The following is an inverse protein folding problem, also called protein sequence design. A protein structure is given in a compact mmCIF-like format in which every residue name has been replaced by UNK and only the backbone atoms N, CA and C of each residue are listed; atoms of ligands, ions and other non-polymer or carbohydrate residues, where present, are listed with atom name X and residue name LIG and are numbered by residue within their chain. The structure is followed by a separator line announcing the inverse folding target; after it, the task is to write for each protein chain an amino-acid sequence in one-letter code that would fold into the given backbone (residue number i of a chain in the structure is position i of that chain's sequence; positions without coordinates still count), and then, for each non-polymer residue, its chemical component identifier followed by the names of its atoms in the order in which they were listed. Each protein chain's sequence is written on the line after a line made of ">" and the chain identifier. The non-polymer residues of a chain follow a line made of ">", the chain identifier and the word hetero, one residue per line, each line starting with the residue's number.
data_IF_851527586837
#
_entry.id   IF_851527586837
#
_cell.length_a   1.000
_cell.length_b   1.000
_cell.length_c   1.000
_cell.angle_alpha   90.00
_cell.angle_beta   90.00
_cell.angle_gamma   90.00
#
_symmetry.space_group_name_H-M   'P 1'
#
loop_
_entity.id
_entity.type
_entity.pdbx_description
1 polymer ?
#
# COMPACT_ATOMS: atom_id res chain seq x y z
N UNK A 1 -8.96 -15.63 -12.10
CA UNK A 1 -9.29 -16.77 -10.87
C UNK A 1 -8.31 -18.02 -11.73
N UNK A 2 -7.78 -19.26 -10.85
CA UNK A 2 -7.00 -19.84 -11.05
C UNK A 2 -7.97 -21.80 -11.08
N UNK A 3 -7.43 -22.69 -11.33
CA UNK A 3 -8.21 -23.64 -10.99
C UNK A 3 -7.89 -24.07 -9.43
N UNK A 4 -7.55 -23.95 -8.80
CA UNK A 4 -7.05 -24.01 -7.28
C UNK A 4 -7.85 -22.52 -6.76
N UNK A 5 -8.71 -21.85 -7.19
CA UNK A 5 -9.63 -20.46 -6.48
C UNK A 5 -8.64 -19.68 -6.09
N UNK A 6 -7.13 -19.31 -6.51
CA UNK A 6 -6.62 -18.45 -6.65
C UNK A 6 -7.17 -17.03 -7.38
N UNK A 7 -7.45 -15.99 -6.43
CA UNK A 7 -7.91 -14.49 -7.27
C UNK A 7 -6.35 -14.33 -7.42
N UNK A 8 -6.26 -13.27 -8.63
CA UNK A 8 -4.81 -12.08 -9.03
C UNK A 8 -5.62 -11.05 -9.47
N UNK A 9 -5.14 -10.32 -8.77
CA UNK A 9 -5.87 -8.78 -9.68
C UNK A 9 -4.76 -8.89 -11.38
N UNK A 10 -5.11 -8.05 -12.19
CA UNK A 10 -4.33 -7.73 -13.30
C UNK A 10 -4.67 -6.86 -14.24
N UNK A 11 -4.00 -6.00 -15.11
CA UNK A 11 -4.20 -5.02 -15.73
C UNK A 11 -4.45 -3.78 -15.36
N UNK A 12 -5.26 -2.87 -16.19
CA UNK A 12 -5.42 -1.17 -15.34
C UNK A 12 -6.48 -1.00 -14.22
N UNK A 13 -6.33 -0.39 -13.40
CA UNK A 13 -7.66 -0.17 -12.84
C UNK A 13 -8.87 -0.08 -13.52
N UNK A 14 -10.34 0.43 -13.26
CA UNK A 14 -11.41 0.58 -13.56
C UNK A 14 -11.25 2.17 -13.12
N UNK A 15 -12.13 3.09 -13.59
CA UNK A 15 -12.40 4.63 -13.42
C UNK A 15 -12.90 4.76 -12.18
N UNK A 16 -13.75 3.79 -11.37
CA UNK A 16 -14.85 3.93 -10.83
C UNK A 16 -14.88 2.60 -9.68
N UNK A 17 -15.75 2.72 -8.62
CA UNK A 17 -15.46 1.53 -7.64
C UNK A 17 -15.84 0.13 -8.78
N UNK A 18 -15.00 -0.59 -8.19
CA UNK A 18 -15.23 -1.96 -9.13
C UNK A 18 -15.78 -3.36 -8.17
N UNK A 19 -16.79 -3.39 -8.47
CA UNK A 19 -17.87 -4.59 -7.44
C UNK A 19 -17.61 -5.85 -8.37
N UNK A 20 -16.97 -6.96 -7.67
CA UNK A 20 -16.98 -8.40 -8.49
C UNK A 20 -17.08 -9.50 -7.18
N UNK A 21 -17.73 -10.22 -8.20
CA UNK A 21 -18.39 -11.58 -7.23
C UNK A 21 -17.69 -12.53 -7.23
N UNK A 22 -17.35 -13.48 -6.47
CA UNK A 22 -16.56 -15.03 -6.27
C UNK A 22 -18.11 -16.02 -6.63
N UNK A 23 -17.91 -16.44 -7.50
CA UNK A 23 -18.80 -18.13 -7.13
C UNK A 23 -18.36 -19.31 -7.53
N UNK A 24 -18.77 -19.91 -6.74
CA UNK A 24 -17.90 -21.47 -6.79
C UNK A 24 -18.78 -22.62 -7.81
N UNK A 25 -18.74 -23.34 -8.70
CA UNK A 25 -19.72 -24.20 -8.63
C UNK A 25 -18.91 -25.86 -7.95
N UNK A 26 -20.15 -26.34 -7.85
CA UNK A 26 -20.14 -27.91 -7.78
C UNK A 26 -20.29 -28.35 -9.08
N UNK A 27 -19.23 -29.14 -8.98
CA UNK A 27 -18.52 -29.96 -10.56
C UNK A 27 -20.20 -31.11 -10.62
N UNK A 28 -20.00 -32.18 -9.36
CA UNK A 28 -21.13 -33.17 -9.66
C UNK A 28 -22.47 -32.58 -9.70
N UNK A 29 -22.93 -31.71 -8.40
CA UNK A 29 -24.37 -31.28 -8.40
C UNK A 29 -24.81 -29.64 -9.36
N UNK A 30 -23.65 -29.29 -10.27
CA UNK A 30 -23.78 -27.91 -10.42
C UNK A 30 -24.53 -27.12 -10.00
N UNK A 31 -24.50 -26.77 -8.63
CA UNK A 31 -25.17 -25.93 -7.63
C UNK A 31 -23.97 -24.55 -7.72
N UNK A 32 -24.48 -23.31 -8.22
CA UNK A 32 -23.65 -22.45 -7.86
C UNK A 32 -23.55 -21.37 -6.82
N UNK A 33 -22.92 -21.25 -6.10
CA UNK A 33 -22.82 -20.44 -4.91
C UNK A 33 -21.91 -19.36 -4.75
N UNK A 34 -22.45 -18.01 -4.58
CA UNK A 34 -21.47 -16.96 -4.23
C UNK A 34 -20.86 -17.11 -2.68
N UNK A 35 -19.32 -16.73 -2.68
CA UNK A 35 -18.22 -16.94 -1.76
C UNK A 35 -18.23 -15.57 -1.20
N UNK A 36 -17.78 -14.67 -2.12
CA UNK A 36 -18.03 -12.88 -1.63
C UNK A 36 -18.20 -12.27 -2.99
N UNK A 37 -18.91 -11.04 -2.39
CA UNK A 37 -18.74 -9.78 -3.06
C UNK A 37 -18.18 -8.71 -2.16
N UNK A 38 -17.35 -8.33 -3.45
CA UNK A 38 -15.64 -7.48 -3.22
C UNK A 38 -16.29 -6.18 -4.14
N UNK A 39 -15.94 -4.81 -3.09
CA UNK A 39 -15.39 -3.65 -4.16
C UNK A 39 -13.97 -3.20 -3.71
N UNK A 40 -13.72 -2.78 -4.77
CA UNK A 40 -12.15 -2.45 -5.28
C UNK A 40 -12.36 -0.63 -5.06
N UNK A 41 -11.40 -0.09 -3.97
CA UNK A 41 -11.60 1.41 -3.63
C UNK A 41 -10.23 2.19 -4.43
N UNK A 42 -9.62 1.42 -4.31
CA UNK A 42 -7.78 1.78 -4.21
C UNK A 42 -7.28 0.27 -4.88
N UNK A 43 -6.26 1.31 -5.91
CA UNK A 43 -5.57 0.40 -6.56
C UNK A 43 -4.28 0.58 -6.35
N UNK A 44 -3.47 -0.07 -6.16
CA UNK A 44 -2.06 -0.26 -5.87
C UNK A 44 -0.80 -0.94 -7.06
N UNK A 45 0.26 0.24 -7.41
CA UNK A 45 0.88 -0.63 -8.38
C UNK A 45 2.31 0.01 -8.78
N UNK A 46 3.10 -1.09 -8.96
CA UNK A 46 4.00 -1.06 -8.06
C UNK A 46 5.50 -1.03 -9.17
N UNK A 47 6.60 -0.17 -9.81
CA UNK A 47 7.41 -0.05 -10.60
C UNK A 47 8.74 -0.80 -9.11
N UNK A 48 9.59 -1.58 -9.89
CA UNK A 48 10.73 -2.32 -8.82
C UNK A 48 11.95 -2.34 -9.90
N UNK A 49 12.95 -2.24 -9.31
CA UNK A 49 14.11 -2.35 -9.69
C UNK A 49 14.31 -0.79 -10.62
N UNK A 50 13.84 0.20 -10.80
CA UNK A 50 14.31 1.22 -10.93
C UNK A 50 14.62 2.35 -9.82
N UNK A 51 15.34 2.51 -9.93
CA UNK A 51 16.25 3.72 -8.34
C UNK A 51 15.43 5.27 -8.90
N UNK A 52 14.49 5.60 -8.09
CA UNK A 52 13.98 7.33 -8.51
C UNK A 52 14.07 7.85 -7.45
N UNK A 53 14.47 9.03 -7.48
CA UNK A 53 14.36 10.11 -6.74
C UNK A 53 13.17 10.65 -6.46
N UNK A 54 12.36 11.37 -5.26
CA UNK A 54 11.38 11.21 -4.91
C UNK A 54 10.95 12.57 -6.18
N UNK A 55 11.20 12.90 -6.62
CA UNK A 55 10.53 14.02 -8.11
C UNK A 55 10.20 12.98 -9.62
N UNK A 56 11.43 12.29 -9.58
CA UNK A 56 11.16 10.82 -10.56
C UNK A 56 9.87 10.19 -10.32
N UNK A 57 9.87 9.78 -8.76
CA UNK A 57 8.74 9.04 -8.85
C UNK A 57 7.47 9.51 -8.64
N UNK A 58 7.16 10.97 -8.21
CA UNK A 58 6.06 11.58 -9.07
C UNK A 58 5.55 11.84 -10.14
N UNK A 59 6.68 11.93 -11.07
CA UNK A 59 6.49 11.84 -12.63
C UNK A 59 5.80 10.60 -12.69
N UNK A 60 6.86 10.10 -12.49
CA UNK A 60 6.41 8.53 -13.10
C UNK A 60 4.88 8.06 -12.65
N UNK A 61 4.08 8.31 -11.17
CA UNK A 61 2.90 8.17 -10.69
C UNK A 61 1.96 9.29 -11.65
N UNK A 62 2.63 10.42 -11.65
CA UNK A 62 1.23 10.81 -12.81
C UNK A 62 1.46 10.69 -14.55
N UNK A 63 2.83 9.96 -14.46
CA UNK A 63 2.51 9.72 -15.92
C UNK A 63 1.70 8.41 -16.01
N UNK A 64 1.32 7.65 -15.16
CA UNK A 64 0.58 6.24 -15.29
C UNK A 64 -0.94 6.48 -15.61
N UNK A 65 -1.43 7.92 -15.45
CA UNK A 65 -2.27 8.80 -16.13
C UNK A 65 -3.57 9.45 -14.67
N UNK A 66 -4.42 9.58 -15.30
CA UNK A 66 -5.54 10.58 -14.20
C UNK A 66 -5.74 9.81 -13.17
N UNK A 67 -5.38 10.55 -11.70
CA UNK A 67 -5.72 10.32 -10.32
C UNK A 67 -4.53 9.34 -9.50
N UNK A 68 -3.44 9.13 -10.29
CA UNK A 68 -2.66 8.55 -9.77
C UNK A 68 -1.51 9.01 -9.24
N UNK A 69 -1.03 8.70 -8.01
CA UNK A 69 0.15 9.68 -6.90
C UNK A 69 0.67 8.57 -6.27
N UNK A 70 1.90 9.42 -5.31
CA UNK A 70 2.59 8.42 -4.44
C UNK A 70 1.13 8.12 -3.28
N UNK A 71 1.41 7.41 -2.81
CA UNK A 71 0.82 7.01 -1.81
C UNK A 71 1.01 7.93 -0.25
N UNK A 72 -0.09 7.92 0.12
CA UNK A 72 -0.03 8.53 1.88
C UNK A 72 0.38 7.83 2.45
N UNK A 73 0.87 8.19 4.10
CA UNK A 73 1.03 6.92 5.04
C UNK A 73 -0.36 6.33 5.46
N UNK A 74 -1.55 6.99 5.22
CA UNK A 74 -2.86 6.04 5.32
C UNK A 74 -3.37 5.25 4.56
N UNK A 75 -2.81 5.45 3.32
CA UNK A 75 -2.83 4.55 2.27
C UNK A 75 -2.09 3.36 2.35
N UNK A 76 -1.02 3.20 3.25
CA UNK A 76 -0.20 2.04 3.63
C UNK A 76 -0.22 1.54 4.70
N UNK A 77 -1.12 2.58 5.45
CA UNK A 77 -0.76 1.72 7.17
C UNK A 77 -1.69 2.98 7.92
N UNK A 78 -2.61 1.93 8.83
CA UNK A 78 -3.97 2.74 9.61
C UNK A 78 -3.50 3.86 10.10
N UNK A 79 -2.10 4.87 9.80
CA UNK A 79 -2.09 6.07 10.47
C UNK A 79 -1.70 5.50 12.00
N UNK A 80 -1.19 5.02 12.52
CA UNK A 80 -0.42 4.32 13.67
C UNK A 80 0.91 3.63 13.36
N UNK A 81 2.14 4.96 13.09
CA UNK A 81 3.39 3.87 13.64
C UNK A 81 3.51 4.05 15.12
N UNK A 82 3.43 2.10 15.02
CA UNK A 82 3.97 1.95 16.33
C UNK A 82 5.48 1.95 16.30
N UNK A 83 5.76 3.20 16.64
CA UNK A 83 7.14 3.37 16.99
C UNK A 83 7.44 2.91 18.40
N UNK A 84 8.19 1.22 18.68
CA UNK A 84 8.37 0.44 19.78
C UNK A 84 10.14 1.20 19.58
N UNK A 85 10.93 1.80 20.53
CA UNK A 85 12.39 1.63 20.89
C UNK A 85 12.83 1.39 19.59
N UNK A 86 13.41 2.05 18.47
CA UNK A 86 14.07 1.99 17.58
C UNK A 86 13.59 0.57 16.39
N UNK A 87 12.34 -0.39 16.73
CA UNK A 87 11.66 -1.10 16.19
C UNK A 87 10.61 -0.99 15.28
N UNK A 88 10.60 -0.65 14.08
CA UNK A 88 9.73 -0.97 12.93
C UNK A 88 7.96 -0.57 13.20
N UNK A 89 7.30 0.28 12.46
CA UNK A 89 5.73 0.72 12.58
C UNK A 89 5.59 -0.86 11.60
N UNK A 90 4.96 -1.63 12.37
CA UNK A 90 4.19 -2.81 11.76
C UNK A 90 2.78 -2.43 12.12
N UNK A 91 2.23 -2.28 11.47
CA UNK A 91 0.32 -3.12 11.24
C UNK A 91 -0.11 -3.31 12.42
N UNK A 92 -1.11 -2.81 13.60
CA UNK A 92 -1.32 -3.18 14.66
C UNK A 92 -2.46 -4.24 14.37
N UNK A 93 -2.54 -4.46 13.49
CA UNK A 93 -3.89 -5.82 13.02
C UNK A 93 -3.84 -5.77 11.36
N UNK A 94 -4.16 -7.05 11.09
CA UNK A 94 -4.60 -7.13 9.46
C UNK A 94 -6.74 -7.13 9.57
N UNK A 95 -6.66 -5.88 8.45
CA UNK A 95 -7.94 -5.50 9.07
C UNK A 95 -8.13 -5.42 7.35
N UNK A 96 -9.99 -6.36 7.18
CA UNK A 96 -10.46 -5.18 5.72
C UNK A 96 -11.64 -4.54 6.10
N UNK A 97 -12.15 -3.95 5.07
CA UNK A 97 -11.71 -2.99 4.34
C UNK A 97 -10.35 -1.89 5.06
N UNK A 98 -9.49 -1.77 4.61
CA UNK A 98 -8.39 -1.16 4.47
C UNK A 98 -6.89 -0.79 4.35
N UNK A 99 -6.12 -0.09 4.84
CA UNK A 99 -4.68 0.36 4.21
C UNK A 99 -3.93 -0.94 4.23
N UNK A 100 -2.88 -1.00 2.68
CA UNK A 100 -2.64 -1.78 1.75
C UNK A 100 -1.99 -3.03 2.62
N UNK A 101 -1.28 -2.44 3.47
CA UNK A 101 -0.85 -3.58 4.53
C UNK A 101 -1.47 -4.64 5.66
N UNK A 102 -2.13 -3.66 6.07
CA UNK A 102 -3.47 -4.14 6.99
C UNK A 102 -4.39 -4.96 5.67
N UNK A 103 -4.55 -5.39 4.83
CA UNK A 103 -5.43 -5.94 3.87
C UNK A 103 -3.93 -6.86 3.61
N UNK A 104 -3.23 -6.79 2.68
CA UNK A 104 -2.23 -7.30 2.05
C UNK A 104 -0.92 -8.13 2.66
N UNK A 105 -0.81 -7.43 4.12
CA UNK A 105 0.26 -7.68 4.78
C UNK A 105 1.14 -7.02 3.73
N UNK A 106 2.78 -8.02 3.66
CA UNK A 106 3.94 -7.70 3.44
C UNK A 106 3.84 -7.98 1.53
N UNK A 107 3.93 -6.81 0.76
CA UNK A 107 3.86 -6.80 -0.83
C UNK A 107 4.97 -7.70 -1.25
N UNK A 108 6.53 -7.80 -0.61
CA UNK A 108 7.48 -8.87 -1.16
C UNK A 108 6.78 -10.03 -1.74
N UNK A 109 5.80 -10.49 -1.15
CA UNK A 109 5.32 -11.68 -1.19
C UNK A 109 4.88 -11.70 -2.21
N UNK A 110 4.02 -10.71 -2.85
CA UNK A 110 3.58 -10.67 -4.07
C UNK A 110 3.86 -10.57 -5.55
N UNK A 111 4.93 -9.35 -5.28
CA UNK A 111 5.84 -8.67 -6.35
C UNK A 111 7.44 -9.09 -6.70
N UNK A 112 8.10 -9.49 -5.52
CA UNK A 112 8.92 -9.97 -5.84
C UNK A 112 10.07 -9.98 -4.23
N UNK A 113 11.31 -10.93 -3.90
CA UNK A 113 11.82 -10.91 -2.57
C UNK A 113 12.82 -9.57 -2.45
N UNK A 114 12.43 -8.42 -2.78
CA UNK A 114 13.41 -7.21 -2.59
C UNK A 114 12.31 -6.28 -1.62
N UNK A 115 13.18 -5.70 -1.00
CA UNK A 115 12.91 -5.38 0.68
C UNK A 115 12.00 -3.96 -0.32
N UNK A 116 11.06 -3.90 0.39
CA UNK A 116 9.82 -2.95 -0.39
C UNK A 116 9.91 -1.50 0.55
N UNK A 117 10.40 -0.15 -0.27
CA UNK A 117 10.73 0.82 0.42
C UNK A 117 10.25 1.47 -1.04
N UNK A 118 9.13 2.78 -0.42
CA UNK A 118 8.57 3.26 -1.55
C UNK A 118 8.44 4.95 -0.59
N UNK A 119 8.42 6.17 -1.78
CA UNK A 119 8.03 7.31 -1.53
C UNK A 119 6.38 7.43 -0.82
N UNK A 120 6.76 8.19 -0.07
CA UNK A 120 4.96 8.30 0.37
C UNK A 120 4.77 9.99 0.37
N UNK A 121 3.23 10.48 0.18
CA UNK A 121 3.22 12.01 0.13
C UNK A 121 2.84 12.01 1.28
N UNK A 122 3.37 13.17 2.18
CA UNK A 122 3.27 13.75 3.34
C UNK A 122 1.60 14.08 3.44
N UNK A 123 0.40 14.43 3.74
CA UNK A 123 -0.09 15.36 4.35
C UNK A 123 0.07 16.04 5.78
N UNK A 124 -0.46 17.12 5.77
CA UNK A 124 -0.33 18.36 7.00
C UNK A 124 -1.48 17.12 8.04
N UNK A 125 -0.70 16.58 9.21
CA UNK A 125 -2.02 15.90 9.57
C UNK A 125 -1.41 15.78 11.34
N UNK A 126 -2.01 16.79 12.53
CA UNK A 126 -1.40 16.12 14.01
C UNK A 126 -1.76 14.89 14.01
N UNK A 127 -0.99 14.00 14.25
CA UNK A 127 -1.45 12.90 15.25
C UNK A 127 -1.46 12.94 16.54
N UNK A 128 -2.80 13.59 17.16
CA UNK A 128 -2.89 13.52 18.38
C UNK A 128 -2.74 11.80 19.74
N UNK A 129 -1.84 12.02 20.15
CA UNK A 129 -1.32 10.47 20.92
C UNK A 129 -1.80 10.70 22.30
N UNK A 130 -3.34 10.32 22.81
CA UNK A 130 -3.23 10.09 24.00
C UNK A 130 -2.72 8.54 24.27
N UNK A 131 -1.39 8.87 24.67
CA UNK A 131 -0.78 7.34 25.02
C UNK A 131 0.56 7.65 24.94
N UNK A 132 1.71 6.76 26.57
CA UNK A 132 2.99 7.75 26.52
C UNK A 132 3.51 6.80 25.81
N UNK A 133 3.53 6.41 24.84
CA UNK A 133 4.86 5.63 24.30
C UNK A 133 5.02 5.86 22.23
N UNK A 134 4.19 6.81 22.06
CA UNK A 134 4.34 7.51 20.19
C UNK A 134 4.78 8.20 20.25
N UNK A 135 6.00 8.18 19.54
CA UNK A 135 6.98 9.67 19.09
C UNK A 135 5.89 10.09 17.89
N UNK A 136 5.15 11.34 18.23
CA UNK A 136 4.81 12.32 17.01
C UNK A 136 5.55 12.44 16.27
N UNK A 137 5.20 11.62 15.04
CA UNK A 137 5.91 12.00 13.56
C UNK A 137 4.91 12.80 13.07
N UNK A 138 5.40 14.38 13.49
CA UNK A 138 4.79 15.49 12.85
C UNK A 138 5.16 15.29 11.37
N UNK A 139 4.08 15.77 10.51
CA UNK A 139 4.00 15.64 8.94
C UNK A 139 3.83 16.99 8.41
N UNK A 140 4.82 17.83 8.17
CA UNK A 140 4.88 18.96 7.39
C UNK A 140 4.31 18.78 5.90
N UNK A 141 3.33 19.77 5.39
CA UNK A 141 3.04 19.48 4.18
C UNK A 141 4.97 19.77 3.20
N UNK A 142 4.46 19.15 2.02
CA UNK A 142 6.16 18.96 1.67
C UNK A 142 7.19 18.30 2.21
N UNK A 143 7.05 17.59 3.05
CA UNK A 143 7.94 16.66 3.12
C UNK A 143 7.85 15.69 2.86
N UNK A 144 8.46 14.46 2.35
CA UNK A 144 8.13 13.46 2.18
C UNK A 144 9.34 12.38 2.78
N UNK A 145 8.60 11.10 2.86
CA UNK A 145 9.38 9.91 3.46
C UNK A 145 9.64 8.67 2.52
N UNK A 146 10.29 7.58 3.31
CA UNK A 146 10.31 6.35 2.72
C UNK A 146 9.41 5.74 3.88
N UNK A 147 8.68 4.80 3.43
CA UNK A 147 7.95 3.98 4.11
C UNK A 147 8.33 1.89 4.22
N UNK A 148 8.63 1.19 4.95
CA UNK A 148 9.20 -0.16 5.01
C UNK A 148 7.73 -0.86 5.00
N UNK A 149 7.70 -1.69 4.21
CA UNK A 149 7.25 -3.08 4.25
C UNK A 149 7.34 -3.63 5.67
N UNK A 150 6.15 -3.93 6.73
CA UNK A 150 6.29 -4.45 7.97
C UNK A 150 6.74 -5.15 8.34
N UNK A 151 7.05 -6.39 7.66
CA UNK A 151 8.50 -7.28 8.04
C UNK A 151 9.54 -7.21 8.19
N UNK A 152 10.04 -5.77 7.48
CA UNK A 152 11.78 -5.63 6.95
C UNK A 152 12.32 -4.59 8.32
N UNK A 153 12.57 -5.30 9.18
CA UNK A 153 12.75 -4.28 10.77
C UNK A 153 13.60 -2.86 10.23
N UNK A 154 14.16 -2.48 9.77
CA UNK A 154 14.58 -1.18 9.27
C UNK A 154 13.42 0.11 8.82
N UNK A 155 12.64 0.50 9.66
CA UNK A 155 12.15 2.12 8.91
C UNK A 155 13.09 2.92 9.14
N UNK A 156 13.49 3.36 7.20
CA UNK A 156 14.46 4.18 7.12
C UNK A 156 13.61 5.54 6.69
N UNK A 157 13.40 6.45 7.73
CA UNK A 157 12.65 7.96 7.31
C UNK A 157 13.66 8.79 6.72
N UNK A 158 14.41 8.82 5.19
CA UNK A 158 15.43 9.11 4.63
C UNK A 158 14.18 10.82 3.79
N UNK A 159 14.74 11.88 4.57
CA UNK A 159 14.13 13.45 4.10
C UNK A 159 14.84 13.48 2.97
N UNK A 160 15.72 12.97 2.86
CA UNK A 160 16.11 13.31 1.41
C UNK A 160 15.70 13.38 0.08
N UNK A 161 15.41 14.05 -0.48
CA UNK A 161 14.76 13.95 -2.01
C UNK A 161 15.62 13.78 -3.09
N UNK A 162 16.76 13.69 -2.46
CA UNK A 162 17.63 12.75 -4.02
C UNK A 162 18.04 11.58 -4.00
N UNK A 163 17.86 11.32 -2.04
CA UNK A 163 18.07 9.75 -2.13
C UNK A 163 17.06 8.90 -3.19
N UNK A 164 17.58 7.99 -3.77
CA UNK A 164 16.89 6.85 -5.05
C UNK A 164 16.94 5.54 -4.44
N UNK A 165 15.23 5.64 -4.02
CA UNK A 165 15.00 4.16 -4.04
C UNK A 165 14.60 3.17 -5.26
N UNK A 166 15.06 1.81 -5.23
CA UNK A 166 14.69 1.02 -6.24
C UNK A 166 13.25 0.66 -5.93
N UNK A 167 12.26 0.96 -5.28
CA UNK A 167 10.92 0.35 -5.13
C UNK A 167 9.76 1.86 -5.29
N UNK A 168 9.15 1.90 -6.43
CA UNK A 168 7.77 2.90 -6.38
C UNK A 168 6.95 2.88 -6.65
N UNK A 169 5.84 3.16 -5.55
CA UNK A 169 4.20 2.83 -5.51
C UNK A 169 3.76 4.02 -5.89
N UNK A 170 2.53 4.15 -6.81
CA UNK A 170 1.37 4.39 -7.20
C UNK A 170 0.07 4.21 -6.46
N UNK A 171 -0.75 4.92 -6.52
CA UNK A 171 -1.74 4.60 -5.62
C UNK A 171 -3.37 5.47 -6.57
N UNK A 172 -4.49 4.85 -6.63
CA UNK A 172 -5.08 5.31 -7.35
C UNK A 172 -6.49 5.30 -6.67
N UNK A 173 -7.05 5.82 -6.41
CA UNK A 173 -8.61 6.28 -6.35
C UNK A 173 -9.67 5.87 -7.37
N UNK A 174 -10.52 4.61 -6.78
CA UNK A 174 -11.39 3.87 -7.59
C UNK A 174 -12.76 4.70 -7.27
#
# INVERSE_FOLDING_TARGET
>A
MDNNGLVTYTGTPPSSDWSYTIQIRNRISGTIRTISTNTLQKWHTFRIGASMTQGKAIDYCTSLGSGYRLPTYYDLLNGRPRVTNGQSEQPVSRTAPGPLWSEWGNISAYISNIDYITWTRTVTDSLSTTGTNFASVNFSAGTYKSVWSPDNKNSASDNNPSHPWQTVSCVKSI
#
